data_IF_802807462465
#
_entry.id   IF_802807462465
#
_cell.length_a   1.000
_cell.length_b   1.000
_cell.length_c   1.000
_cell.angle_alpha   90.00
_cell.angle_beta   90.00
_cell.angle_gamma   90.00
#
_symmetry.space_group_name_H-M   'P 1'
#
loop_
_entity.id
_entity.type
_entity.pdbx_description
1 polymer ?
#
# COMPACT_ATOMS: atom_id res chain seq x y z
N UNK A 1 -13.27 26.05 -2.31
CA UNK A 1 -13.47 24.76 -1.88
C UNK A 1 -12.64 24.01 -1.48
N UNK A 2 -12.44 23.50 -0.01
CA UNK A 2 -11.28 23.12 0.62
C UNK A 2 -11.18 21.69 0.47
N UNK A 3 -9.93 20.78 0.59
CA UNK A 3 -9.90 19.28 0.71
C UNK A 3 -10.19 18.66 1.74
N UNK A 4 -9.85 19.61 2.98
CA UNK A 4 -9.88 19.15 4.73
C UNK A 4 -10.91 18.30 5.27
N UNK A 5 -10.82 17.21 5.25
CA UNK A 5 -11.71 16.06 5.92
C UNK A 5 -12.52 15.52 4.65
N UNK A 6 -11.91 15.40 3.81
CA UNK A 6 -12.90 14.60 1.99
C UNK A 6 -12.17 13.19 2.31
N UNK A 7 -10.90 12.79 2.75
CA UNK A 7 -10.24 11.97 2.07
C UNK A 7 -10.02 11.08 3.91
N UNK A 8 -9.44 9.73 3.71
CA UNK A 8 -9.44 8.72 4.74
C UNK A 8 -8.24 8.24 4.31
N UNK A 9 -7.56 7.45 5.48
CA UNK A 9 -7.04 6.17 5.35
C UNK A 9 -8.02 5.04 5.68
N UNK A 10 -7.89 3.96 4.80
CA UNK A 10 -8.56 2.54 5.01
C UNK A 10 -7.88 1.51 5.30
N UNK A 11 -6.52 1.53 4.76
CA UNK A 11 -5.68 0.37 5.25
C UNK A 11 -4.00 0.86 5.97
N UNK A 12 -3.63 0.00 6.01
CA UNK A 12 -2.34 0.16 6.40
C UNK A 12 -1.15 -0.69 6.68
N UNK A 13 -0.28 -1.46 6.25
CA UNK A 13 0.84 -2.90 6.51
C UNK A 13 1.87 -2.13 6.28
N UNK A 14 2.74 -2.54 7.05
CA UNK A 14 4.63 -2.35 7.34
C UNK A 14 4.67 -4.02 6.69
N UNK A 15 6.09 -4.26 6.00
CA UNK A 15 6.30 -5.36 5.47
C UNK A 15 7.15 -5.99 6.91
N UNK A 16 7.17 -7.33 7.58
CA UNK A 16 7.52 -7.85 8.65
C UNK A 16 9.55 -8.02 8.62
N UNK A 17 9.84 -8.30 7.11
CA UNK A 17 11.05 -8.35 6.91
C UNK A 17 12.27 -7.07 7.22
N UNK A 18 13.02 -6.75 7.47
CA UNK A 18 13.92 -5.42 7.96
C UNK A 18 14.91 -5.81 6.92
N UNK A 19 15.30 -6.92 6.52
CA UNK A 19 16.35 -6.89 5.14
C UNK A 19 16.21 -7.93 4.01
N UNK A 20 15.70 -6.97 3.32
CA UNK A 20 14.30 -8.32 1.99
C UNK A 20 15.43 -8.04 0.97
N UNK A 21 17.27 -8.70 1.59
CA UNK A 21 18.06 -9.40 0.30
C UNK A 21 17.62 -10.31 -1.04
N UNK A 22 16.63 -10.90 -0.75
CA UNK A 22 15.98 -11.79 -1.86
C UNK A 22 14.97 -11.25 -2.73
N UNK A 23 14.44 -9.91 -2.24
CA UNK A 23 13.44 -9.59 -3.26
C UNK A 23 13.55 -7.92 -3.88
N UNK A 24 13.35 -7.77 -5.39
CA UNK A 24 12.91 -6.97 -6.14
C UNK A 24 12.55 -5.81 -4.98
N UNK A 25 12.89 -4.58 -5.34
CA UNK A 25 12.04 -3.13 -4.47
C UNK A 25 10.51 -3.28 -5.51
N UNK A 26 10.08 -3.69 -6.52
CA UNK A 26 8.87 -3.84 -6.73
C UNK A 26 8.01 -4.53 -6.03
N UNK A 27 8.65 -6.23 -5.82
CA UNK A 27 8.29 -7.21 -5.39
C UNK A 27 7.95 -6.75 -4.05
N UNK A 28 8.45 -6.08 -2.82
CA UNK A 28 8.60 -5.54 -1.91
C UNK A 28 7.45 -4.48 -1.90
N UNK A 29 6.83 -3.63 -2.90
CA UNK A 29 5.99 -2.83 -2.65
C UNK A 29 4.71 -3.57 -2.42
N UNK A 30 4.69 -4.30 -3.81
CA UNK A 30 3.71 -5.22 -4.39
C UNK A 30 3.15 -6.06 -2.96
N UNK A 31 4.28 -6.38 -2.05
CA UNK A 31 3.64 -7.13 -1.16
C UNK A 31 3.19 -6.37 -0.02
N UNK A 32 3.86 -4.72 0.21
CA UNK A 32 2.96 -3.93 1.21
C UNK A 32 1.55 -3.56 0.98
N UNK A 33 1.33 -3.46 -1.02
CA UNK A 33 0.49 -2.82 -1.00
C UNK A 33 -0.99 -3.88 -0.97
N UNK A 34 -0.18 -5.13 -1.14
CA UNK A 34 -1.57 -6.52 -0.85
C UNK A 34 -1.88 -6.00 0.42
N UNK A 35 -0.77 -6.33 1.58
CA UNK A 35 -1.27 -5.98 2.58
C UNK A 35 -2.25 -4.86 3.44
N UNK A 36 -1.74 -3.58 2.49
CA UNK A 36 -2.79 -2.44 3.02
C UNK A 36 -4.18 -2.49 2.53
N UNK A 37 -3.90 -3.06 1.65
CA UNK A 37 -5.40 -3.51 0.69
C UNK A 37 -6.33 -4.76 1.19
N UNK A 38 -5.73 -5.45 2.13
CA UNK A 38 -6.20 -6.83 3.05
C UNK A 38 -6.51 -6.12 4.29
N UNK A 39 -6.05 -5.38 4.51
CA UNK A 39 -6.62 -4.70 5.49
C UNK A 39 -8.00 -3.58 5.52
N UNK A 40 -7.62 -2.80 4.31
CA UNK A 40 -8.89 -2.27 4.06
C UNK A 40 -10.04 -2.72 3.32
N UNK A 41 -10.00 -4.24 3.99
CA UNK A 41 -11.04 -5.28 2.85
C UNK A 41 -10.81 -5.00 1.57
N UNK A 42 -10.03 -4.33 0.94
CA UNK A 42 -10.40 -4.43 -0.73
C UNK A 42 -9.40 -5.08 -1.44
N UNK A 43 -9.45 -5.12 -3.02
CA UNK A 43 -8.89 -5.83 -4.05
C UNK A 43 -8.12 -4.74 -4.85
N UNK A 44 -6.98 -5.50 -5.61
CA UNK A 44 -6.20 -4.55 -6.46
C UNK A 44 -6.95 -3.67 -7.79
N UNK A 45 -8.23 -4.49 -7.76
CA UNK A 45 -9.18 -4.02 -9.17
C UNK A 45 -10.15 -2.69 -8.57
N UNK A 46 -10.02 -2.21 -7.27
CA UNK A 46 -10.08 -1.26 -6.75
C UNK A 46 -9.61 -0.11 -6.36
N UNK A 47 -8.24 -0.40 -6.73
CA UNK A 47 -7.22 0.76 -7.09
C UNK A 47 -7.12 1.66 -8.31
N UNK A 48 -6.98 2.77 -8.79
CA UNK A 48 -7.32 3.67 -9.55
C UNK A 48 -6.05 4.20 -10.19
N UNK A 49 -5.19 4.52 -8.77
CA UNK A 49 -3.95 5.55 -8.84
C UNK A 49 -2.92 4.14 -7.82
N UNK A 50 -1.53 4.51 -8.37
CA UNK A 50 -0.13 3.78 -7.26
C UNK A 50 0.64 5.15 -7.29
N UNK A 51 0.99 5.41 -6.10
CA UNK A 51 2.01 6.19 -5.53
C UNK A 51 3.17 5.45 -4.81
N UNK A 52 4.26 5.91 -5.06
CA UNK A 52 5.35 4.79 -4.38
C UNK A 52 6.60 6.32 -4.03
N UNK A 53 7.83 6.04 -3.24
CA UNK A 53 8.85 6.61 -3.24
C UNK A 53 9.60 5.69 -3.28
N UNK A 54 10.96 5.61 -3.65
CA UNK A 54 12.06 4.64 -3.55
C UNK A 54 12.08 3.94 -2.18
#
# INVERSE_FOLDING_TARGET
MSINGKSYIVGIYEHPCRAALDKTLPQLHAEIAKGALADAGLSKDDVDAYFCAG
#
